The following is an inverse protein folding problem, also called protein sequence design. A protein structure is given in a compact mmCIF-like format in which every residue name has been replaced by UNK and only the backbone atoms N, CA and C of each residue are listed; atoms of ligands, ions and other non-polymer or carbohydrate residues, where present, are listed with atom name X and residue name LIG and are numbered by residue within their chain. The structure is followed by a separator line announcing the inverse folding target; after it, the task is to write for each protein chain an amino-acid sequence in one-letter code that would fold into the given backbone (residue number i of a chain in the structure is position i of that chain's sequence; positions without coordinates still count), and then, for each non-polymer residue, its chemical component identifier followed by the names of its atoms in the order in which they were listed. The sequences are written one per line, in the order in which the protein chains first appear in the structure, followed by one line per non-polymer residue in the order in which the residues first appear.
data_IF_235892142919
#
_entry.id   IF_235892142919
#
_cell.length_a   1.000
_cell.length_b   1.000
_cell.length_c   1.000
_cell.angle_alpha   90.00
_cell.angle_beta   90.00
_cell.angle_gamma   90.00
#
_symmetry.space_group_name_H-M   'P 1'
#
loop_
_entity.id
_entity.type
_entity.pdbx_description
1 polymer ?
#
# COMPACT_ATOMS: atom_id res chain seq x y z
N UNK A 1 24.63 -1.54 -3.09
CA UNK A 1 23.84 -0.23 -2.05
C UNK A 1 24.89 0.68 -2.14
N UNK A 2 24.33 2.21 -1.97
CA UNK A 2 25.03 3.13 -1.43
C UNK A 2 25.06 3.65 0.05
N UNK A 3 25.28 4.33 0.68
CA UNK A 3 25.68 4.80 1.92
C UNK A 3 24.25 5.46 2.72
N UNK A 4 23.99 6.09 1.39
CA UNK A 4 22.16 6.53 1.60
C UNK A 4 21.12 5.15 2.02
N UNK A 5 21.34 4.49 1.29
CA UNK A 5 20.69 3.35 0.47
C UNK A 5 20.47 2.31 2.09
N UNK A 6 21.82 2.30 2.69
CA UNK A 6 22.12 1.59 3.56
C UNK A 6 21.67 2.40 5.21
N UNK A 7 21.32 3.59 5.12
CA UNK A 7 20.74 4.30 5.79
C UNK A 7 19.23 4.59 5.87
N UNK A 8 18.29 4.07 5.01
CA UNK A 8 17.31 4.10 4.97
C UNK A 8 16.66 2.69 5.25
N UNK A 9 17.48 1.62 4.43
CA UNK A 9 17.39 0.56 5.54
C UNK A 9 17.32 0.72 6.71
N UNK A 10 18.59 0.87 7.55
CA UNK A 10 18.45 0.97 8.87
C UNK A 10 17.06 1.38 9.66
N UNK A 11 16.94 2.63 9.09
CA UNK A 11 15.77 3.58 9.44
C UNK A 11 14.40 3.02 9.12
N UNK A 12 14.14 2.26 8.17
CA UNK A 12 13.29 1.48 7.81
C UNK A 12 12.67 0.06 8.82
N UNK A 13 14.01 -0.58 8.94
CA UNK A 13 14.38 -1.55 10.26
C UNK A 13 13.36 -1.16 11.54
N UNK A 14 14.11 0.23 12.04
CA UNK A 14 13.51 0.69 13.08
C UNK A 14 12.60 0.91 13.61
N UNK A 15 11.80 1.63 12.29
CA UNK A 15 10.56 2.13 12.45
C UNK A 15 9.58 0.86 12.38
N UNK A 16 9.54 0.06 11.57
CA UNK A 16 8.91 -1.33 11.50
C UNK A 16 8.99 -2.05 12.90
N UNK A 17 10.20 -2.06 13.61
CA UNK A 17 10.44 -2.53 15.05
C UNK A 17 9.36 -1.92 15.81
N UNK A 18 9.90 -0.49 15.81
CA UNK A 18 8.72 0.03 16.81
C UNK A 18 7.38 -0.21 16.42
N UNK A 19 7.04 -0.50 15.26
CA UNK A 19 5.37 -0.04 14.60
C UNK A 19 5.34 -1.60 15.34
N UNK A 20 6.15 -3.16 15.03
CA UNK A 20 5.49 -4.19 15.63
C UNK A 20 5.45 -4.84 17.35
N UNK A 21 6.21 -3.68 17.83
CA UNK A 21 5.63 -3.69 19.43
C UNK A 21 4.80 -3.30 19.45
N UNK A 22 4.18 -2.52 18.59
CA UNK A 22 2.48 -1.84 19.14
C UNK A 22 0.97 -2.45 18.38
N UNK A 23 1.52 -2.98 17.36
CA UNK A 23 0.79 -3.64 16.40
C UNK A 23 0.58 -5.43 16.72
N UNK A 24 1.47 -5.75 17.00
CA UNK A 24 1.60 -7.51 17.13
C UNK A 24 0.63 -8.16 15.74
N UNK A 25 1.27 -7.89 14.39
CA UNK A 25 0.52 -8.20 13.67
C UNK A 25 0.88 -9.90 13.62
N UNK A 26 0.60 -11.14 12.87
CA UNK A 26 1.11 -11.84 12.29
C UNK A 26 2.10 -11.93 10.93
N UNK A 27 2.27 -11.13 10.30
CA UNK A 27 2.76 -10.81 9.21
C UNK A 27 4.64 -10.62 9.33
N UNK A 28 4.74 -10.39 8.62
CA UNK A 28 6.10 -9.99 8.24
C UNK A 28 6.34 -8.13 6.72
N UNK A 29 6.92 -8.02 6.92
CA UNK A 29 7.28 -6.69 5.72
C UNK A 29 9.04 -7.31 5.04
N UNK A 30 8.65 -7.35 4.18
CA UNK A 30 9.78 -7.63 2.92
C UNK A 30 10.65 -6.19 2.65
N UNK A 31 11.32 -5.80 2.57
CA UNK A 31 12.55 -4.49 2.07
C UNK A 31 12.85 -4.85 0.63
N UNK A 32 13.23 -3.72 0.30
CA UNK A 32 13.84 -3.82 -1.33
C UNK A 32 15.58 -4.78 -1.18
N UNK A 33 15.96 -4.71 -0.38
CA UNK A 33 17.14 -5.59 -0.34
C UNK A 33 16.70 -6.87 0.32
N UNK A 34 15.49 -7.69 0.14
CA UNK A 34 15.23 -8.69 0.34
C UNK A 34 14.93 -9.18 1.88
N UNK A 35 15.66 -8.17 2.85
CA UNK A 35 15.21 -8.21 3.93
C UNK A 35 14.01 -8.36 4.80
N UNK A 36 13.61 -9.33 5.96
CA UNK A 36 12.65 -9.88 6.47
C UNK A 36 12.20 -8.90 7.72
N UNK A 37 11.19 -8.42 8.30
CA UNK A 37 11.29 -7.76 9.48
C UNK A 37 9.72 -8.52 9.86
N UNK A 38 9.61 -8.78 11.16
CA UNK A 38 8.30 -9.17 11.49
C UNK A 38 8.13 -8.06 12.00
N UNK A 39 6.34 -7.81 11.91
CA UNK A 39 5.17 -6.93 12.66
C UNK A 39 4.41 -7.37 13.77
N UNK A 40 5.22 -8.65 14.31
CA UNK A 40 4.63 -9.17 15.73
C UNK A 40 5.35 -10.37 16.46
N UNK A 41 5.17 -11.07 17.77
CA UNK A 41 6.25 -11.71 18.29
C UNK A 41 5.74 -13.08 17.82
N UNK A 42 4.50 -13.43 17.05
CA UNK A 42 4.16 -14.74 16.37
C UNK A 42 3.75 -14.42 15.30
N UNK A 43 4.83 -14.48 13.86
CA UNK A 43 4.84 -14.03 12.51
C UNK A 43 4.87 -15.48 11.84
N UNK A 44 3.44 -15.46 10.68
CA UNK A 44 3.90 -16.67 10.17
C UNK A 44 4.74 -16.56 8.97
N UNK A 45 5.33 -17.73 8.92
CA UNK A 45 6.63 -17.34 7.99
C UNK A 45 6.53 -16.88 6.28
N UNK A 46 5.14 -18.00 5.62
CA UNK A 46 4.46 -17.12 4.63
C UNK A 46 4.30 -15.72 4.25
N UNK A 47 3.42 -15.14 5.04
CA UNK A 47 3.15 -14.04 5.45
C UNK A 47 3.36 -12.43 5.07
N UNK A 48 3.63 -12.07 4.17
CA UNK A 48 4.33 -11.19 4.10
C UNK A 48 3.89 -9.73 3.32
N UNK A 49 4.25 -8.71 3.54
CA UNK A 49 4.30 -7.67 2.78
C UNK A 49 5.19 -7.03 2.35
N UNK A 50 5.63 -7.04 0.71
CA UNK A 50 7.03 -6.25 0.36
C UNK A 50 6.71 -5.15 -0.30
N UNK A 51 7.92 -4.56 -0.16
CA UNK A 51 8.05 -3.18 -0.47
C UNK A 51 9.24 -2.64 -1.82
N UNK A 52 8.92 -2.44 -2.48
CA UNK A 52 9.64 -2.34 -3.91
C UNK A 52 11.43 -1.69 -3.74
N UNK A 53 11.01 -0.28 -2.60
CA UNK A 53 11.83 0.72 -2.77
C UNK A 53 11.60 2.08 -1.44
N UNK A 54 12.44 2.91 -1.55
CA UNK A 54 12.43 3.78 -0.64
C UNK A 54 11.29 5.13 -1.17
N UNK A 55 11.39 4.81 -2.38
CA UNK A 55 9.80 5.70 -3.13
C UNK A 55 8.61 5.61 -2.01
N UNK A 56 8.19 4.56 -2.35
CA UNK A 56 7.18 3.56 -1.78
C UNK A 56 6.53 3.83 -0.37
N UNK A 57 7.85 4.03 0.60
CA UNK A 57 7.78 4.41 2.40
C UNK A 57 7.81 5.58 1.90
N UNK A 58 8.27 6.47 1.14
CA UNK A 58 8.19 8.25 1.27
C UNK A 58 6.85 8.55 0.87
N UNK A 59 5.75 7.88 -0.48
CA UNK A 59 5.14 8.16 -0.73
C UNK A 59 3.88 7.98 0.46
N UNK A 60 4.32 6.71 1.03
CA UNK A 60 2.92 6.44 2.08
C UNK A 60 3.02 7.51 3.36
N UNK A 61 4.19 7.46 3.58
CA UNK A 61 4.72 8.69 4.76
C UNK A 61 3.89 9.82 4.40
N UNK A 62 4.11 10.54 3.25
CA UNK A 62 3.54 12.04 2.84
C UNK A 62 2.23 11.89 2.69
N UNK A 63 1.50 10.91 1.93
CA UNK A 63 0.00 10.27 1.87
C UNK A 63 -0.25 8.88 2.82
N UNK A 64 -0.50 8.69 4.08
CA UNK A 64 -1.08 7.74 4.16
C UNK A 64 -2.04 7.22 3.97
N UNK A 65 -3.29 7.05 2.76
CA UNK A 65 -4.33 6.60 2.30
C UNK A 65 -4.57 5.26 1.82
N UNK A 66 -5.71 4.57 1.98
CA UNK A 66 -5.73 3.21 1.40
C UNK A 66 -5.80 3.63 -0.01
N UNK A 67 -6.08 4.83 -0.73
CA UNK A 67 -5.67 5.12 -2.20
C UNK A 67 -4.53 5.11 -2.87
N UNK A 68 -3.34 5.63 -2.18
CA UNK A 68 -2.33 5.91 -2.19
C UNK A 68 -1.61 4.36 -2.05
N UNK A 69 -2.00 3.81 -0.60
CA UNK A 69 -1.67 2.11 -1.16
C UNK A 69 -2.01 1.40 -2.32
N UNK A 70 -2.82 1.53 -2.57
CA UNK A 70 -3.63 1.12 -3.41
C UNK A 70 -3.15 1.34 -4.99
N UNK A 71 -2.55 2.34 -5.36
CA UNK A 71 -1.49 2.45 -6.71
C UNK A 71 -0.50 1.92 -6.48
N UNK A 72 0.23 1.94 -5.41
CA UNK A 72 1.48 1.08 -5.05
C UNK A 72 1.06 -0.53 -5.42
N UNK A 73 0.11 -0.94 -4.46
CA UNK A 73 -0.55 -2.25 -5.32
C UNK A 73 -0.11 -2.66 -6.90
N UNK A 74 -1.19 -1.58 -7.07
CA UNK A 74 -1.30 -1.72 -8.60
C UNK A 74 -0.61 -1.76 -9.41
N UNK A 75 1.06 -0.77 -9.16
CA UNK A 75 2.08 -0.99 -10.12
C UNK A 75 2.96 -2.15 -9.73
N UNK A 76 2.64 -3.04 -8.73
CA UNK A 76 3.47 -4.14 -8.02
C UNK A 76 5.03 -3.82 -7.20
N UNK A 77 4.97 -2.60 -6.72
CA UNK A 77 5.40 -1.37 -5.84
C UNK A 77 5.31 -2.11 -4.43
N UNK A 78 3.84 -2.30 -4.00
CA UNK A 78 3.39 -3.26 -2.89
C UNK A 78 3.02 -4.38 -2.84
N UNK A 79 3.24 -5.78 -2.82
CA UNK A 79 2.60 -6.67 -2.79
C UNK A 79 2.44 -7.44 -1.59
N UNK A 80 1.20 -8.47 -1.26
CA UNK A 80 0.35 -9.10 -0.46
C UNK A 80 1.30 -10.72 -0.91
N UNK A 81 1.93 -11.67 0.21
CA UNK A 81 2.90 -12.42 0.17
C UNK A 81 1.69 -13.90 0.88
N UNK A 82 1.83 -14.85 0.42
CA UNK A 82 1.29 -16.56 1.04
C UNK A 82 0.34 -17.34 1.05
N UNK A 83 -0.80 -16.12 0.59
CA UNK A 83 -2.57 -16.29 0.47
C UNK A 83 -2.96 -15.01 -0.31
N UNK A 84 -4.35 -15.29 -0.83
CA UNK A 84 -4.74 -14.73 -1.38
C UNK A 84 -5.31 -13.11 -0.57
N UNK A 85 -5.31 -11.94 -1.38
CA UNK A 85 -5.45 -10.47 -0.36
C UNK A 85 -6.69 -10.77 0.31
N UNK A 86 -7.35 -11.13 0.20
CA UNK A 86 -8.94 -11.00 1.20
C UNK A 86 -8.22 -11.70 2.91
N UNK A 87 -7.87 -13.12 2.47
CA UNK A 87 -7.68 -13.69 3.73
C UNK A 87 -5.81 -12.92 4.27
N UNK A 88 -5.18 -12.52 2.99
CA UNK A 88 -3.91 -11.85 3.96
C UNK A 88 -4.44 -10.33 4.72
N UNK A 89 -5.57 -9.67 3.98
CA UNK A 89 -6.15 -8.43 4.79
C UNK A 89 -6.72 -8.58 6.16
N UNK A 90 -7.72 -9.92 6.22
CA UNK A 90 -8.06 -10.48 7.39
C UNK A 90 -7.08 -10.92 8.51
N UNK A 91 -6.30 -12.06 7.86
CA UNK A 91 -5.35 -11.94 8.81
C UNK A 91 -4.65 -11.06 9.73
N UNK A 92 -3.86 -10.22 8.41
CA UNK A 92 -3.34 -8.91 9.27
C UNK A 92 -4.10 -7.91 9.99
N UNK A 93 -5.10 -7.75 10.11
CA UNK A 93 -6.00 -6.94 10.42
C UNK A 93 -5.99 -7.18 12.51
N UNK A 94 -5.69 -5.87 13.19
CA UNK A 94 -4.83 -5.51 13.87
C UNK A 94 -6.26 -4.71 14.85
N UNK A 95 -7.09 -4.90 15.94
CA UNK A 95 -7.94 -4.23 16.15
C UNK A 95 -7.19 -3.06 17.03
N UNK A 96 -8.19 -1.91 16.53
CA UNK A 96 -7.52 -0.37 17.01
C UNK A 96 -6.08 -0.41 16.56
N UNK A 97 -5.67 -0.53 15.44
CA UNK A 97 -4.24 -0.26 14.58
C UNK A 97 -3.97 1.05 14.68
N UNK A 98 -4.71 1.71 14.45
CA UNK A 98 -4.55 3.31 13.96
C UNK A 98 -4.59 4.36 15.68
N UNK A 99 -4.99 3.48 16.60
CA UNK A 99 -4.99 3.88 18.21
C UNK A 99 -3.66 3.74 18.35
N UNK A 100 -3.17 2.28 18.56
CA UNK A 100 -1.98 1.48 18.83
C UNK A 100 -0.84 2.55 17.87
N UNK A 101 -0.40 2.66 16.62
CA UNK A 101 0.34 3.09 15.75
C UNK A 101 0.57 4.78 15.91
N UNK A 102 -0.47 5.45 16.50
CA UNK A 102 -0.23 6.51 16.78
C UNK A 102 0.67 6.68 18.58
N UNK A 103 0.92 5.73 19.06
CA UNK A 103 1.41 5.80 20.17
C UNK A 103 3.39 5.58 19.65
N UNK A 104 3.74 5.68 18.28
CA UNK A 104 5.11 5.54 18.22
C UNK A 104 5.53 6.71 18.80
N UNK A 105 6.91 6.72 18.98
CA UNK A 105 7.66 7.43 19.43
C UNK A 105 7.92 8.75 18.16
N UNK A 106 7.12 10.11 18.25
CA UNK A 106 7.61 11.15 17.34
C UNK A 106 9.32 11.60 16.73
N UNK A 107 9.81 11.11 17.89
CA UNK A 107 11.01 11.00 17.20
C UNK A 107 11.53 10.05 16.09
N UNK A 108 11.03 8.84 16.43
CA UNK A 108 11.30 7.33 15.38
C UNK A 108 10.51 8.26 14.38
N UNK A 109 9.61 8.63 13.96
CA UNK A 109 8.61 8.81 13.01
C UNK A 109 9.58 10.27 12.34
N UNK A 110 9.57 10.78 13.46
CA UNK A 110 10.06 12.19 12.14
C UNK A 110 11.61 11.78 11.66
N UNK A 111 12.56 10.97 12.14
CA UNK A 111 13.82 10.57 11.49
C UNK A 111 13.52 9.46 10.22
N UNK A 112 12.33 8.97 10.21
CA UNK A 112 11.59 8.09 9.33
C UNK A 112 11.33 8.53 7.88
N UNK A 113 10.73 9.99 8.43
CA UNK A 113 9.69 11.08 7.35
C UNK A 113 11.54 11.82 6.47
N UNK A 114 12.48 12.09 7.87
CA UNK A 114 13.42 12.65 7.16
C UNK A 114 14.21 11.85 6.17
N UNK A 115 14.47 10.98 6.69
CA UNK A 115 15.20 9.76 5.77
C UNK A 115 14.36 9.62 4.46
N UNK A 116 13.50 9.62 4.21
CA UNK A 116 12.11 9.57 2.75
C UNK A 116 11.82 10.63 2.35
N UNK A 117 12.33 11.78 2.96
CA UNK A 117 11.09 12.89 2.52
C UNK A 117 12.24 13.09 0.98
N UNK A 118 13.49 12.89 0.54
CA UNK A 118 13.98 13.19 -0.65
C UNK A 118 14.38 11.77 -1.05
N UNK A 119 14.19 10.84 -0.57
CA UNK A 119 13.70 9.71 -1.58
C UNK A 119 12.88 9.94 -3.21
N UNK A 120 13.77 9.49 -4.18
CA UNK A 120 12.59 9.74 -5.07
C UNK A 120 11.27 9.25 -5.12
N UNK A 121 10.23 10.25 -5.87
CA UNK A 121 9.02 9.36 -5.41
C UNK A 121 9.09 8.75 -6.41
N UNK A 122 8.24 7.07 -6.08
CA UNK A 122 8.18 6.04 -7.51
C UNK A 122 6.46 6.43 -7.93
N UNK A 123 6.67 6.60 -8.73
CA UNK A 123 5.13 7.55 -9.76
C UNK A 123 4.42 6.16 -9.07
N UNK A 124 3.03 6.75 -8.53
CA UNK A 124 1.71 6.77 -8.57
C UNK A 124 0.51 6.19 -9.40
N UNK A 125 0.77 7.18 -10.84
CA UNK A 125 0.27 7.38 -11.57
C UNK A 125 0.24 6.11 -12.47
N UNK A 126 -1.31 5.99 -12.34
CA UNK A 126 -1.78 3.99 -12.90
C UNK A 126 -2.33 4.98 -14.32
N UNK A 127 -2.15 3.78 -15.46
CA UNK A 127 -2.75 3.85 -16.61
C UNK A 127 -3.80 3.49 -16.45
N UNK A 128 -4.69 4.48 -17.38
CA UNK A 128 -6.18 4.49 -17.35
C UNK A 128 -6.92 5.20 -16.59
N UNK A 129 -6.17 6.33 -15.65
CA UNK A 129 -7.25 6.86 -14.86
C UNK A 129 -8.31 8.09 -15.60
N UNK A 130 -9.31 8.30 -14.51
CA UNK A 130 -10.26 9.57 -15.41
C UNK A 130 -8.97 11.26 -15.24
N UNK A 131 -9.53 11.51 -16.54
CA UNK A 131 -9.14 13.17 -16.21
C UNK A 131 -9.75 14.28 -15.67
N UNK A 132 -10.04 14.15 -14.35
CA UNK A 132 -10.67 14.63 -13.91
C UNK A 132 -11.02 14.44 -12.52
N UNK A 133 -12.33 15.12 -11.69
CA UNK A 133 -12.81 13.97 -10.64
C UNK A 133 -13.34 12.69 -10.40
N UNK A 134 -12.70 12.40 -10.52
CA UNK A 134 -13.06 10.41 -10.72
C UNK A 134 -13.80 10.07 -9.65
N UNK A 135 -14.44 10.93 -8.61
CA UNK A 135 -15.66 10.33 -7.81
C UNK A 135 -16.79 11.29 -7.72
N UNK A 136 -16.53 12.31 -9.06
CA UNK A 136 -17.81 12.96 -9.28
C UNK A 136 -18.69 13.94 -8.25
N UNK A 137 -17.85 14.96 -6.85
CA UNK A 137 -17.90 15.45 -6.22
C UNK A 137 -18.56 16.73 -6.84
N UNK A 138 -17.63 16.96 -8.04
CA UNK A 138 -17.79 18.52 -8.66
C UNK A 138 -17.49 18.63 -10.24
N UNK A 139 -18.81 17.43 -10.48
CA UNK A 139 -19.12 17.49 -12.00
C UNK A 139 -19.72 18.91 -12.92
N UNK A 140 -19.02 18.68 -13.63
CA UNK A 140 -19.85 20.17 -14.98
C UNK A 140 -20.45 18.76 -15.91
N UNK A 141 -21.72 19.44 -16.07
CA UNK A 141 -22.96 18.97 -16.75
C UNK A 141 -22.14 18.03 -17.86
N UNK A 142 -21.51 19.04 -18.77
CA UNK A 142 -20.77 18.72 -19.99
C UNK A 142 -19.56 17.52 -20.21
N UNK A 143 -19.06 16.80 -18.65
CA UNK A 143 -18.15 15.89 -18.44
C UNK A 143 -19.11 14.65 -18.63
N UNK A 144 -20.50 14.38 -18.72
CA UNK A 144 -21.11 13.70 -18.11
C UNK A 144 -21.14 12.47 -18.63
N UNK A 145 -21.20 12.17 -20.21
CA UNK A 145 -20.68 11.17 -20.91
C UNK A 145 -19.40 10.42 -20.66
N UNK A 146 -18.76 11.25 -20.66
CA UNK A 146 -16.55 10.38 -20.44
C UNK A 146 -16.71 10.25 -19.71
N UNK A 147 -17.14 10.43 -18.15
CA UNK A 147 -17.43 9.56 -16.73
C UNK A 147 -18.03 8.35 -16.78
N UNK A 148 -19.39 8.62 -17.32
CA UNK A 148 -20.13 7.50 -17.59
C UNK A 148 -19.19 6.40 -18.23
N UNK A 149 -18.98 6.69 -19.23
CA UNK A 149 -17.96 5.91 -20.14
C UNK A 149 -16.96 5.11 -19.69
N UNK A 150 -16.36 5.88 -18.48
CA UNK A 150 -15.48 5.75 -17.75
C UNK A 150 -15.83 4.98 -16.25
N UNK A 151 -16.63 4.66 -15.95
CA UNK A 151 -17.01 4.07 -14.61
C UNK A 151 -17.77 2.96 -14.91
N UNK A 152 -18.32 2.43 -16.12
CA UNK A 152 -19.24 1.62 -17.11
C UNK A 152 -18.70 0.96 -18.12
N UNK A 153 -17.73 1.54 -18.99
CA UNK A 153 -17.30 0.31 -19.98
C UNK A 153 -16.16 -0.44 -19.75
N UNK A 154 -17.40 -1.80 -19.22
CA UNK A 154 -17.05 -2.84 -18.81
C UNK A 154 -18.54 -3.74 -19.36
N UNK A 155 -17.79 -4.55 -19.87
CA UNK A 155 -19.13 -5.07 -21.13
C UNK A 155 -19.36 -6.96 -20.62
N UNK A 156 -20.41 -7.30 -20.76
CA UNK A 156 -21.05 -8.65 -20.79
C UNK A 156 -19.56 -9.84 -21.04
N UNK A 157 -18.58 -9.42 -21.70
CA UNK A 157 -17.31 -10.17 -21.93
C UNK A 157 -16.58 -10.23 -21.25
N UNK A 158 -16.25 -9.36 -20.30
CA UNK A 158 -15.78 -9.51 -18.89
C UNK A 158 -16.58 -10.28 -18.05
N UNK A 159 -17.58 -10.29 -17.91
CA UNK A 159 -18.50 -11.02 -16.65
C UNK A 159 -18.64 -12.32 -16.93
N UNK A 160 -18.33 -12.56 -18.40
CA UNK A 160 -18.10 -14.00 -18.88
C UNK A 160 -17.11 -14.66 -18.51
N UNK A 161 -16.09 -13.90 -18.22
CA UNK A 161 -15.06 -14.47 -17.28
C UNK A 161 -15.38 -15.51 -16.40
N UNK A 162 -15.90 -14.69 -15.30
CA UNK A 162 -16.28 -15.77 -14.24
C UNK A 162 -17.28 -15.97 -13.46
N UNK A 163 -18.14 -15.46 -14.31
CA UNK A 163 -19.98 -15.33 -13.88
C UNK A 163 -20.35 -16.91 -15.11
N UNK A 164 -21.68 -17.14 -14.16
CA UNK A 164 -21.76 -18.25 -14.78
C UNK A 164 -22.92 -17.88 -16.43
N UNK A 165 -23.07 -18.59 -16.87
CA UNK A 165 -23.64 -18.59 -18.63
C UNK A 165 -25.09 -17.63 -17.70
N UNK A 166 -25.99 -17.86 -16.98
CA UNK A 166 -27.47 -17.03 -16.85
C UNK A 166 -27.21 -15.70 -16.53
N UNK A 167 -25.94 -15.21 -16.01
CA UNK A 167 -25.54 -13.74 -15.56
C UNK A 167 -24.99 -12.87 -16.49
N UNK A 168 -24.88 -13.44 -17.49
CA UNK A 168 -24.67 -12.49 -18.63
C UNK A 168 -25.14 -12.76 -20.15
#
# INVERSE_FOLDING_TARGET
MTRHQQRQLSVARTFLQSLAEKLDSPISVRLWDGSEVPLGRSVRSNLAVSISGPGVIGSLMRRPTPDNLLRHYARGQVDFHGTDLYTFIDTARVRNSRKKSRSISKSVLAKAIASFLFAPAESTEVDHCYAGDEIGHKRAEGENKDFIQFHYDISNEFYKLFLDKEMV
#
